data_IF_645149816606
#
_entry.id   IF_645149816606
#
_cell.length_a   1.000
_cell.length_b   1.000
_cell.length_c   1.000
_cell.angle_alpha   90.00
_cell.angle_beta   90.00
_cell.angle_gamma   90.00
#
_symmetry.space_group_name_H-M   'P 1'
#
loop_
_entity.id
_entity.type
_entity.pdbx_description
1 polymer ?
#
# COMPACT_ATOMS: atom_id res chain seq x y z
N UNK A 1 -12.82 -36.47 -16.73
CA UNK A 1 -13.10 -35.01 -16.38
C UNK A 1 -12.23 -34.79 -14.83
N UNK A 2 -11.10 -33.70 -15.03
CA UNK A 2 -10.26 -33.55 -13.37
C UNK A 2 -10.71 -32.26 -13.77
N UNK A 3 -11.57 -31.94 -12.79
CA UNK A 3 -12.04 -30.35 -12.39
C UNK A 3 -10.70 -30.02 -11.35
N UNK A 4 -9.91 -29.08 -12.37
CA UNK A 4 -8.71 -28.45 -12.39
C UNK A 4 -9.49 -26.85 -11.08
N UNK A 5 -9.44 -27.55 -9.97
CA UNK A 5 -9.77 -26.41 -8.87
C UNK A 5 -9.07 -25.43 -9.07
N UNK A 6 -9.19 -23.94 -10.10
CA UNK A 6 -8.37 -22.58 -10.00
C UNK A 6 -8.65 -22.28 -8.39
N UNK A 7 -7.36 -22.32 -7.86
CA UNK A 7 -7.12 -21.72 -6.29
C UNK A 7 -7.15 -20.10 -7.17
N UNK A 8 -8.35 -19.96 -6.67
CA UNK A 8 -8.62 -18.33 -7.27
C UNK A 8 -7.74 -17.31 -6.04
N UNK A 9 -6.81 -16.75 -6.50
CA UNK A 9 -5.72 -16.14 -5.51
C UNK A 9 -6.17 -14.83 -5.46
N UNK A 10 -7.48 -14.23 -5.15
CA UNK A 10 -8.40 -13.26 -5.13
C UNK A 10 -7.46 -12.32 -4.23
N UNK A 11 -7.21 -11.34 -4.98
CA UNK A 11 -6.11 -10.12 -4.64
C UNK A 11 -6.98 -9.83 -3.97
N UNK A 12 -6.76 -9.41 -2.10
CA UNK A 12 -7.79 -9.01 -0.44
C UNK A 12 -6.89 -8.05 -0.28
N UNK A 13 -7.73 -7.54 0.99
CA UNK A 13 -7.16 -6.49 2.11
C UNK A 13 -5.69 -6.93 2.01
N UNK A 14 -5.24 -7.82 2.95
CA UNK A 14 -4.01 -8.47 3.60
C UNK A 14 -3.10 -8.59 2.12
N UNK A 15 -3.04 -8.63 1.04
CA UNK A 15 -1.96 -8.85 0.14
C UNK A 15 -1.84 -7.10 -0.63
N UNK A 16 -2.97 -6.30 -0.71
CA UNK A 16 -3.02 -5.08 -0.56
C UNK A 16 -2.14 -3.67 0.36
N UNK A 17 -1.95 -4.64 1.81
CA UNK A 17 -1.57 -4.09 2.94
C UNK A 17 0.01 -4.37 2.59
N UNK A 18 0.50 -6.06 2.18
CA UNK A 18 1.52 -6.68 1.94
C UNK A 18 2.40 -5.29 0.78
N UNK A 19 1.76 -5.46 -0.09
CA UNK A 19 2.15 -3.94 -0.81
C UNK A 19 2.32 -3.25 -1.07
N UNK A 20 1.63 -2.23 0.06
CA UNK A 20 2.34 -0.75 0.68
C UNK A 20 3.21 -1.20 1.88
N UNK A 21 3.51 -2.40 2.55
CA UNK A 21 4.58 -2.51 3.38
C UNK A 21 5.89 -2.30 2.25
N UNK A 22 5.87 -3.05 1.39
CA UNK A 22 6.84 -3.11 -0.08
C UNK A 22 7.19 -1.84 -0.47
N UNK A 23 6.37 -0.90 -0.31
CA UNK A 23 6.62 0.42 -1.21
C UNK A 23 6.82 1.19 0.14
N UNK A 24 6.42 0.83 1.14
CA UNK A 24 7.09 1.72 2.62
C UNK A 24 8.11 1.23 2.21
N UNK A 25 9.27 0.79 2.20
CA UNK A 25 10.20 -0.01 2.22
C UNK A 25 11.57 0.44 1.14
N UNK A 26 10.90 1.00 0.14
CA UNK A 26 11.91 1.38 -0.80
C UNK A 26 12.35 2.63 -0.69
N UNK A 27 13.64 3.22 -1.56
CA UNK A 27 14.06 4.29 -1.47
C UNK A 27 13.22 5.76 -1.80
N UNK A 28 12.51 5.38 -2.63
CA UNK A 28 11.56 6.24 -2.90
C UNK A 28 9.79 6.48 -2.40
N UNK A 29 10.12 5.60 -1.15
CA UNK A 29 8.83 5.54 -0.81
C UNK A 29 7.46 6.79 -0.31
N UNK A 30 8.60 7.24 -0.23
CA UNK A 30 7.14 8.76 0.00
C UNK A 30 6.41 9.22 -1.34
N UNK A 31 7.24 9.00 -2.35
CA UNK A 31 6.51 10.04 -3.72
C UNK A 31 5.55 8.26 -4.29
N UNK A 32 5.72 7.13 -3.70
CA UNK A 32 5.13 5.78 -4.03
C UNK A 32 4.02 5.87 -3.07
N UNK A 33 3.93 6.21 -1.89
CA UNK A 33 2.89 6.09 -1.19
C UNK A 33 1.68 7.44 -1.41
N UNK A 34 2.58 8.19 -1.83
CA UNK A 34 1.37 9.22 -2.37
C UNK A 34 0.55 9.26 -3.80
N UNK A 35 1.71 8.96 -4.61
CA UNK A 35 0.86 8.30 -5.63
C UNK A 35 -0.25 7.66 -5.55
N UNK A 36 0.27 6.67 -4.63
CA UNK A 36 -0.96 5.09 -4.21
C UNK A 36 -2.43 6.08 -3.59
N UNK A 37 -1.82 6.90 -2.62
CA UNK A 37 -2.86 7.52 -2.34
C UNK A 37 -4.27 8.30 -2.77
N UNK A 38 -2.87 9.44 -3.45
CA UNK A 38 -3.71 10.14 -4.77
C UNK A 38 -4.79 9.04 -6.14
N UNK A 39 -4.24 7.61 -6.19
CA UNK A 39 -4.41 7.47 -7.10
C UNK A 39 -6.12 6.38 -6.83
N UNK A 40 -5.88 6.21 -5.52
CA UNK A 40 -7.45 5.83 -4.59
C UNK A 40 -8.67 6.02 -5.14
N UNK A 41 -8.36 7.17 -5.19
CA UNK A 41 -10.00 7.76 -5.42
C UNK A 41 -10.10 7.47 -7.16
N UNK A 42 -9.56 7.31 -7.94
CA UNK A 42 -9.62 7.19 -9.24
C UNK A 42 -10.13 5.44 -9.26
N UNK A 43 -9.34 4.59 -8.72
CA UNK A 43 -9.60 3.44 -8.80
C UNK A 43 -11.29 3.16 -8.39
N UNK A 44 -12.14 2.69 -9.15
CA UNK A 44 -13.31 2.61 -10.22
C UNK A 44 -13.77 0.56 -8.94
N UNK A 45 -12.69 0.11 -8.94
CA UNK A 45 -12.96 -1.34 -8.67
C UNK A 45 -11.97 -1.59 -7.22
N UNK A 46 -12.50 -1.92 -6.15
CA UNK A 46 -11.99 -2.41 -4.60
C UNK A 46 -11.94 -4.33 -4.60
N UNK A 47 -13.46 -4.59 -5.42
CA UNK A 47 -13.94 -6.13 -5.20
C UNK A 47 -13.63 -6.22 -3.70
N UNK A 48 -13.11 -7.42 -3.05
CA UNK A 48 -13.14 -7.56 -1.83
C UNK A 48 -12.03 -6.36 -0.53
N UNK A 49 -11.60 -5.73 -1.15
CA UNK A 49 -10.41 -5.02 -0.49
C UNK A 49 -10.95 -4.07 0.85
N UNK A 50 -10.65 -3.71 1.62
CA UNK A 50 -11.27 -2.67 2.36
C UNK A 50 -10.60 -1.22 1.99
N UNK A 51 -11.04 -1.04 1.44
CA UNK A 51 -10.56 0.46 0.73
C UNK A 51 -10.17 1.29 2.25
N UNK A 52 -11.12 1.33 3.04
CA UNK A 52 -10.64 2.27 4.47
C UNK A 52 -9.22 1.82 4.38
N UNK A 53 -9.31 0.92 5.59
CA UNK A 53 -8.23 0.31 6.07
C UNK A 53 -6.69 0.23 5.54
N UNK A 54 -7.05 0.11 4.04
CA UNK A 54 -5.34 0.24 3.16
C UNK A 54 -5.32 1.54 2.94
N UNK A 55 -6.23 2.74 3.11
CA UNK A 55 -5.41 4.28 3.45
C UNK A 55 -4.97 4.39 3.94
N UNK A 56 -5.96 3.90 5.26
CA UNK A 56 -4.83 4.66 6.82
C UNK A 56 -3.86 3.43 6.71
N UNK A 57 -4.08 2.55 6.53
CA UNK A 57 -2.25 2.26 6.52
C UNK A 57 -1.44 2.72 5.59
N UNK A 58 -1.53 3.11 4.20
CA UNK A 58 -0.96 3.80 3.27
C UNK A 58 -0.50 5.19 3.74
N UNK A 59 -1.66 5.95 4.72
CA UNK A 59 -0.84 7.04 5.12
C UNK A 59 -0.10 7.01 6.57
N UNK A 60 -0.42 5.93 7.24
CA UNK A 60 0.73 5.89 8.52
C UNK A 60 2.61 5.37 7.49
N UNK A 61 1.67 4.92 6.88
CA UNK A 61 3.50 4.75 6.29
C UNK A 61 4.25 6.16 5.94
N UNK A 62 3.36 6.98 4.84
CA UNK A 62 4.19 8.17 4.74
C UNK A 62 3.84 8.83 5.81
N UNK A 63 3.04 9.53 6.84
CA UNK A 63 3.94 9.84 7.69
C UNK A 63 4.67 9.30 8.83
N UNK A 64 5.16 7.95 8.62
CA UNK A 64 6.61 7.42 9.29
C UNK A 64 7.57 7.95 8.18
N UNK A 65 7.29 7.52 6.74
CA UNK A 65 8.41 8.00 5.74
C UNK A 65 9.07 9.09 6.44
N UNK A 66 8.11 10.25 6.11
CA UNK A 66 8.22 12.15 6.41
C UNK A 66 8.98 12.05 7.68
N UNK A 67 8.51 11.68 8.63
CA UNK A 67 9.17 11.48 10.10
C UNK A 67 10.50 11.13 10.17
N UNK A 68 11.08 9.99 9.57
CA UNK A 68 12.18 9.87 9.49
C UNK A 68 13.47 10.02 8.89
N UNK A 69 12.85 11.08 7.51
CA UNK A 69 13.75 11.65 6.65
C UNK A 69 14.14 13.06 7.63
N UNK A 70 12.89 13.76 8.40
CA UNK A 70 13.70 14.92 9.02
C UNK A 70 14.45 14.59 10.25
N UNK A 71 14.33 13.56 10.48
CA UNK A 71 15.74 12.84 11.92
C UNK A 71 16.27 12.63 11.05
N UNK A 72 16.72 12.24 9.50
CA UNK A 72 18.57 12.21 8.93
C UNK A 72 18.99 13.18 8.48
N UNK A 73 17.62 14.33 8.09
CA UNK A 73 18.24 15.54 7.87
C UNK A 73 18.68 16.72 8.42
N UNK A 74 17.95 16.34 9.91
CA UNK A 74 18.68 16.59 10.89
C UNK A 74 20.05 16.74 12.05
N UNK A 75 20.29 15.45 11.15
CA UNK A 75 21.58 14.53 12.11
C UNK A 75 22.57 14.97 10.84
N UNK A 76 22.53 15.15 9.59
CA UNK A 76 23.46 15.58 8.37
C UNK A 76 23.95 17.25 8.26
#
# INVERSE_FOLDING_TARGET
MSTSTATTNTYGTNAEIAFLKHLGSQLTRKVLLRNYINAAPKRTVWGSIDKTAVLLFAEQLLAEAENAEQFVARAA
#
